data_IF_982267576519
#
_entry.id   IF_982267576519
#
_cell.length_a   1.000
_cell.length_b   1.000
_cell.length_c   1.000
_cell.angle_alpha   90.00
_cell.angle_beta   90.00
_cell.angle_gamma   90.00
#
_symmetry.space_group_name_H-M   'P 1'
#
loop_
_entity.id
_entity.type
_entity.pdbx_description
1 polymer ?
#
# COMPACT_ATOMS: atom_id res chain seq x y z
N UNK A 1 -28.66 -36.73 11.09
CA UNK A 1 -27.60 -37.60 10.25
C UNK A 1 -28.02 -38.88 9.71
N UNK A 2 -28.38 -39.77 10.99
CA UNK A 2 -28.70 -41.01 11.20
C UNK A 2 -30.20 -41.38 10.29
N UNK A 3 -30.98 -40.37 11.08
CA UNK A 3 -32.41 -40.12 10.88
C UNK A 3 -32.46 -40.19 9.57
N UNK A 4 -32.15 -38.97 8.78
CA UNK A 4 -31.72 -38.42 7.84
C UNK A 4 -31.24 -39.40 6.75
N UNK A 5 -30.54 -40.21 6.68
CA UNK A 5 -29.79 -41.30 6.21
C UNK A 5 -31.01 -42.50 6.16
N UNK A 6 -31.38 -42.82 7.66
CA UNK A 6 -32.49 -43.94 6.98
C UNK A 6 -33.69 -43.55 6.30
N UNK A 7 -33.96 -42.60 6.33
CA UNK A 7 -35.05 -41.61 5.96
C UNK A 7 -34.94 -41.61 3.99
N UNK A 8 -33.87 -40.92 4.10
CA UNK A 8 -33.45 -40.83 2.31
C UNK A 8 -31.61 -41.16 2.15
N UNK A 9 -31.11 -42.24 1.86
CA UNK A 9 -29.67 -42.56 1.90
C UNK A 9 -29.35 -41.59 0.68
N UNK A 10 -29.99 -42.23 -0.13
CA UNK A 10 -29.05 -41.26 -1.37
C UNK A 10 -28.97 -39.72 -1.85
N UNK A 11 -30.19 -39.24 -1.00
CA UNK A 11 -29.85 -37.73 -1.19
C UNK A 11 -28.80 -37.60 -0.28
N UNK A 12 -28.56 -38.36 0.36
CA UNK A 12 -27.38 -37.80 1.68
C UNK A 12 -25.91 -38.06 0.87
N UNK A 13 -25.63 -38.91 -0.17
CA UNK A 13 -24.87 -39.55 -0.97
C UNK A 13 -24.30 -38.27 -1.78
N UNK A 14 -25.44 -37.89 -2.20
CA UNK A 14 -25.59 -36.80 -3.42
C UNK A 14 -25.10 -35.90 -2.89
N UNK A 15 -25.33 -35.50 -1.47
CA UNK A 15 -24.93 -34.15 -1.00
C UNK A 15 -23.81 -34.32 -0.52
N UNK A 16 -22.71 -35.44 -0.22
CA UNK A 16 -21.40 -35.72 -0.38
C UNK A 16 -20.51 -35.78 -1.88
N UNK A 17 -21.03 -36.64 -2.73
CA UNK A 17 -20.75 -36.55 -3.84
C UNK A 17 -20.72 -35.64 -4.66
N UNK A 18 -19.72 -35.76 -5.74
CA UNK A 18 -19.38 -34.58 -6.89
C UNK A 18 -20.09 -35.95 -8.13
N UNK A 19 -21.08 -35.49 -8.83
CA UNK A 19 -21.66 -35.96 -9.66
C UNK A 19 -20.90 -35.79 -10.97
N UNK A 20 -19.89 -36.17 -11.96
CA UNK A 20 -19.55 -35.77 -13.44
C UNK A 20 -20.25 -36.90 -14.57
N UNK A 21 -20.45 -35.86 -15.00
CA UNK A 21 -21.82 -36.13 -16.03
C UNK A 21 -20.52 -35.93 -16.93
N UNK A 22 -20.41 -37.27 -18.03
CA UNK A 22 -19.50 -37.27 -19.62
C UNK A 22 -20.43 -37.35 -20.63
N UNK A 23 -20.94 -35.73 -20.99
CA UNK A 23 -21.64 -35.98 -22.40
C UNK A 23 -20.58 -35.51 -23.41
N UNK A 24 -20.47 -37.06 -23.88
CA UNK A 24 -20.02 -36.65 -25.41
C UNK A 24 -20.69 -36.12 -26.41
N UNK A 25 -20.81 -35.28 -27.51
CA UNK A 25 -21.81 -34.43 -28.20
C UNK A 25 -20.95 -34.80 -29.53
N UNK A 26 -21.57 -35.06 -30.62
CA UNK A 26 -20.93 -35.65 -31.70
C UNK A 26 -21.21 -34.36 -33.05
N UNK A 27 -20.32 -33.83 -33.45
CA UNK A 27 -20.68 -32.63 -34.23
C UNK A 27 -20.41 -32.81 -35.22
N UNK A 28 -21.32 -32.52 -36.70
CA UNK A 28 -21.09 -33.28 -38.34
C UNK A 28 -20.35 -31.90 -38.48
N UNK A 29 -19.03 -31.33 -39.34
CA UNK A 29 -18.83 -30.41 -39.96
C UNK A 29 -18.69 -30.30 -41.47
N UNK A 30 -18.98 -31.58 -41.62
CA UNK A 30 -19.16 -31.74 -42.98
C UNK A 30 -19.98 -33.55 -43.75
N UNK A 31 -20.40 -33.19 -44.72
CA UNK A 31 -21.44 -34.37 -45.05
C UNK A 31 -20.00 -36.09 -44.60
N UNK A 32 -20.41 -36.93 -44.09
CA UNK A 32 -19.85 -38.24 -43.49
C UNK A 32 -18.80 -37.78 -42.49
N UNK A 33 -18.58 -36.63 -42.10
CA UNK A 33 -17.17 -36.39 -41.39
C UNK A 33 -18.04 -35.59 -39.97
N UNK A 34 -17.57 -36.57 -38.86
CA UNK A 34 -18.14 -36.26 -37.48
C UNK A 34 -16.48 -35.89 -36.62
N UNK A 35 -16.65 -34.81 -35.43
CA UNK A 35 -15.90 -34.90 -34.70
C UNK A 35 -16.53 -35.00 -33.12
N UNK A 36 -15.53 -35.68 -32.48
CA UNK A 36 -16.11 -35.87 -31.05
C UNK A 36 -15.89 -34.99 -30.04
N UNK A 37 -17.07 -34.28 -29.54
CA UNK A 37 -16.60 -32.94 -28.59
C UNK A 37 -17.24 -33.46 -27.24
N UNK A 38 -15.99 -33.84 -26.52
CA UNK A 38 -15.77 -34.63 -24.97
C UNK A 38 -16.17 -32.98 -24.03
N UNK A 39 -17.21 -32.90 -23.85
CA UNK A 39 -17.49 -32.39 -22.24
C UNK A 39 -17.84 -32.36 -21.29
N UNK A 40 -16.60 -32.50 -20.50
CA UNK A 40 -16.89 -33.10 -18.95
C UNK A 40 -17.89 -32.04 -18.41
N UNK A 41 -19.03 -31.95 -18.26
CA UNK A 41 -20.12 -31.09 -17.44
C UNK A 41 -20.53 -31.99 -16.00
N UNK A 42 -19.70 -31.12 -15.50
CA UNK A 42 -20.40 -31.55 -14.08
C UNK A 42 -22.19 -31.17 -13.97
N UNK A 43 -22.91 -32.29 -13.56
CA UNK A 43 -24.34 -32.29 -12.97
C UNK A 43 -24.72 -31.55 -11.75
N UNK A 44 -23.77 -31.80 -10.96
CA UNK A 44 -24.05 -31.98 -9.36
C UNK A 44 -23.04 -31.53 -8.52
N UNK A 45 -22.74 -30.34 -8.04
CA UNK A 45 -21.41 -30.23 -6.89
C UNK A 45 -21.88 -30.98 -5.63
N UNK A 46 -21.25 -31.18 -5.11
CA UNK A 46 -21.59 -32.17 -3.63
C UNK A 46 -20.87 -30.91 -2.65
N UNK A 47 -21.37 -31.13 -1.09
CA UNK A 47 -21.29 -29.60 -0.50
C UNK A 47 -19.44 -29.62 -0.62
N UNK A 48 -18.79 -30.53 -0.60
CA UNK A 48 -17.23 -30.72 -0.49
C UNK A 48 -16.55 -29.81 -1.87
N UNK A 49 -17.25 -30.06 -2.89
CA UNK A 49 -16.05 -29.22 -4.09
C UNK A 49 -17.20 -27.85 -3.88
N UNK A 50 -18.31 -27.67 -3.25
CA UNK A 50 -19.12 -25.81 -3.12
C UNK A 50 -17.83 -25.22 -2.09
N UNK A 51 -17.56 -26.09 -0.47
CA UNK A 51 -16.64 -25.62 0.13
C UNK A 51 -15.59 -25.29 -0.11
N UNK A 52 -14.70 -26.24 -1.08
CA UNK A 52 -13.43 -26.13 -1.96
C UNK A 52 -13.39 -24.84 -2.46
N UNK A 53 -14.44 -24.62 -3.66
CA UNK A 53 -14.47 -23.60 -4.39
C UNK A 53 -14.54 -22.36 -3.31
N UNK A 54 -15.29 -22.23 -2.84
CA UNK A 54 -15.51 -20.87 -1.64
C UNK A 54 -14.33 -20.42 -1.29
N UNK A 55 -13.64 -21.63 -0.61
CA UNK A 55 -12.17 -21.15 0.26
C UNK A 55 -11.09 -21.02 -0.91
N UNK A 56 -11.39 -21.49 -2.39
CA UNK A 56 -10.51 -21.04 -3.14
C UNK A 56 -10.18 -19.73 -3.98
N UNK A 57 -11.66 -19.85 -3.59
CA UNK A 57 -12.22 -17.90 -4.23
C UNK A 57 -11.71 -16.74 -2.91
N UNK A 58 -11.94 -17.53 -2.14
CA UNK A 58 -11.45 -16.46 -0.82
C UNK A 58 -9.43 -16.48 -0.84
N UNK A 59 -8.68 -18.06 -1.02
CA UNK A 59 -7.26 -17.86 -0.18
C UNK A 59 -7.04 -18.01 -2.13
N UNK A 60 -6.82 -18.22 -3.40
CA UNK A 60 -6.39 -18.36 -4.04
C UNK A 60 -5.05 -17.00 -4.14
N UNK A 61 -4.12 -17.37 -4.14
CA UNK A 61 -2.73 -16.56 -4.48
C UNK A 61 -2.66 -15.63 -5.38
N UNK A 62 -3.81 -15.72 -6.75
CA UNK A 62 -3.43 -14.95 -7.49
C UNK A 62 -4.93 -13.76 -7.55
N UNK A 63 -5.79 -14.50 -7.37
CA UNK A 63 -7.23 -13.34 -7.55
C UNK A 63 -8.31 -13.51 -6.16
N UNK A 64 -7.63 -14.41 -5.12
CA UNK A 64 -8.21 -14.45 -3.50
C UNK A 64 -8.52 -13.00 -3.55
N UNK A 65 -9.84 -12.96 -2.64
CA UNK A 65 -10.15 -11.92 -2.37
C UNK A 65 -9.24 -11.33 -0.91
N UNK A 66 -9.20 -12.00 -0.34
CA UNK A 66 -8.03 -11.83 1.08
C UNK A 66 -6.59 -11.48 0.14
N UNK A 67 -5.73 -12.15 -0.64
CA UNK A 67 -4.87 -11.86 -1.51
C UNK A 67 -4.68 -10.51 -2.14
N UNK A 68 -5.66 -10.40 -2.91
CA UNK A 68 -6.01 -8.91 -3.24
C UNK A 68 -5.62 -7.84 -2.03
N UNK A 69 -6.44 -7.81 -1.11
CA UNK A 69 -6.72 -7.46 0.29
C UNK A 69 -4.80 -6.76 0.80
N UNK A 70 -4.43 -8.08 0.98
CA UNK A 70 -3.19 -8.23 1.37
C UNK A 70 -2.39 -7.06 0.21
N UNK A 71 -2.35 -7.47 -0.61
CA UNK A 71 -1.58 -6.53 -1.95
C UNK A 71 -1.84 -5.50 -1.83
N UNK A 72 -3.27 -4.75 -1.47
CA UNK A 72 -3.44 -3.94 -1.94
C UNK A 72 -3.19 -2.49 -0.56
N UNK A 73 -2.83 -3.33 0.89
CA UNK A 73 -2.32 -2.70 1.94
C UNK A 73 -0.94 -2.83 2.22
N UNK A 74 -0.45 -3.85 1.48
CA UNK A 74 0.85 -3.87 1.24
C UNK A 74 1.45 -2.52 0.05
N UNK A 75 1.10 -2.17 -0.98
CA UNK A 75 1.06 -1.09 -1.58
C UNK A 75 1.01 0.47 -1.04
N UNK A 76 -0.08 0.06 -0.23
CA UNK A 76 -0.62 1.12 0.48
C UNK A 76 0.99 1.82 1.58
N UNK A 77 1.42 0.49 2.23
CA UNK A 77 2.27 1.12 3.03
C UNK A 77 3.74 1.29 2.36
N UNK A 78 3.58 0.74 1.39
CA UNK A 78 4.83 1.14 0.32
C UNK A 78 4.81 2.45 0.09
N UNK A 79 3.66 3.10 -0.70
CA UNK A 79 3.59 4.77 -1.26
C UNK A 79 3.46 5.64 0.30
N UNK A 80 2.94 4.87 1.39
CA UNK A 80 3.24 5.77 3.01
C UNK A 80 4.42 5.83 2.71
N UNK A 81 5.33 4.67 2.89
CA UNK A 81 6.96 4.72 3.46
C UNK A 81 7.62 5.64 2.33
N UNK A 82 7.23 6.09 0.91
CA UNK A 82 8.19 7.17 0.20
C UNK A 82 7.97 8.22 0.54
N UNK A 83 6.34 8.25 1.14
CA UNK A 83 6.12 9.91 1.28
C UNK A 83 6.54 10.19 2.52
N UNK A 84 7.04 9.17 3.11
CA UNK A 84 7.61 9.21 4.86
C UNK A 84 9.36 9.84 4.11
N UNK A 85 9.89 9.21 3.55
CA UNK A 85 11.23 9.26 2.90
C UNK A 85 11.14 10.69 2.36
N UNK A 86 10.11 11.07 1.52
CA UNK A 86 10.20 12.61 0.75
C UNK A 86 10.16 13.80 1.98
N UNK A 87 9.58 13.25 3.13
CA UNK A 87 9.22 14.50 4.19
C UNK A 87 10.31 14.39 5.25
N UNK A 88 10.70 13.19 5.57
CA UNK A 88 12.32 13.92 5.86
C UNK A 88 13.23 13.95 5.10
N UNK A 89 13.25 13.79 3.97
CA UNK A 89 14.53 14.83 3.31
C UNK A 89 14.34 16.15 3.06
N UNK A 90 12.78 16.43 2.94
CA UNK A 90 12.15 18.20 3.36
C UNK A 90 13.35 18.94 4.93
N UNK A 91 12.49 18.22 5.70
CA UNK A 91 12.81 18.22 6.95
C UNK A 91 13.91 18.73 7.54
N UNK A 92 15.01 17.65 6.56
CA UNK A 92 16.51 17.70 7.11
C UNK A 92 16.82 19.11 6.23
N UNK A 93 16.29 18.99 4.93
CA UNK A 93 16.75 20.56 4.20
C UNK A 93 16.32 21.43 5.07
N UNK A 94 15.31 21.93 5.40
CA UNK A 94 14.80 23.10 6.15
C UNK A 94 15.59 23.55 7.32
N UNK A 95 16.33 22.29 8.12
CA UNK A 95 16.74 22.16 9.22
C UNK A 95 18.38 22.60 8.69
N UNK A 96 19.17 21.88 8.10
CA UNK A 96 20.05 22.91 7.24
C UNK A 96 20.13 24.41 6.87
N UNK A 97 18.62 24.50 6.37
CA UNK A 97 18.65 26.25 5.85
C UNK A 97 18.72 27.05 7.11
N UNK A 98 17.73 26.46 8.34
CA UNK A 98 17.34 27.62 9.62
C UNK A 98 19.00 26.99 10.13
N UNK A 99 20.00 26.54 10.63
CA UNK A 99 20.89 26.11 10.90
C UNK A 99 21.96 27.71 10.28
N UNK A 100 22.12 27.62 8.79
CA UNK A 100 22.54 28.30 8.62
C UNK A 100 22.06 29.91 8.38
N UNK A 101 20.86 30.34 8.45
CA UNK A 101 19.94 31.59 8.52
C UNK A 101 20.23 31.85 10.00
N UNK A 102 20.46 31.38 11.20
CA UNK A 102 20.97 30.93 12.78
C UNK A 102 22.52 32.05 12.47
N UNK A 103 23.50 30.90 11.96
CA UNK A 103 24.75 31.15 12.11
C UNK A 103 25.21 32.35 11.62
N UNK A 104 24.14 32.97 10.32
CA UNK A 104 24.05 34.07 9.84
C UNK A 104 23.88 35.54 10.37
N UNK A 105 22.79 35.11 11.28
CA UNK A 105 22.46 35.84 12.27
C UNK A 105 23.00 35.99 13.64
N UNK A 106 23.76 35.32 14.34
CA UNK A 106 24.94 35.07 15.00
C UNK A 106 25.83 36.20 14.70
N UNK A 107 26.71 35.39 13.43
CA UNK A 107 27.82 36.55 13.00
C UNK A 107 26.98 38.11 12.84
N UNK A 108 25.68 37.98 12.29
CA UNK A 108 25.35 39.70 11.94
C UNK A 108 24.96 40.65 13.19
N UNK A 109 24.65 39.72 14.35
CA UNK A 109 24.61 39.89 15.61
C UNK A 109 25.80 40.73 16.84
N UNK A 110 27.23 39.99 16.37
CA UNK A 110 28.26 39.67 16.85
C UNK A 110 29.18 41.31 16.33
N UNK A 111 28.30 41.73 14.44
CA UNK A 111 28.78 42.38 14.00
C UNK A 111 28.17 43.92 14.58
N UNK A 112 26.89 44.03 14.87
CA UNK A 112 26.09 44.55 15.07
C UNK A 112 26.78 45.53 16.40
N UNK A 113 27.06 44.20 17.25
CA UNK A 113 27.45 44.61 18.70
C UNK A 113 28.68 45.59 18.90
N UNK A 114 29.92 44.48 17.80
CA UNK A 114 31.17 45.81 17.85
C UNK A 114 31.19 46.90 17.04
N UNK A 115 30.00 47.56 16.13
CA UNK A 115 29.87 48.78 15.45
C UNK A 115 29.13 49.47 16.41
N UNK A 116 28.23 49.32 17.78
CA UNK A 116 27.48 49.74 18.63
C UNK A 116 28.72 50.43 19.69
N UNK A 117 29.44 49.56 19.91
CA UNK A 117 30.61 49.81 21.01
C UNK A 117 32.12 50.77 19.79
N UNK A 118 31.91 50.42 18.67
CA UNK A 118 33.14 51.54 18.25
C UNK A 118 32.03 52.92 18.24
N UNK A 119 30.61 52.51 17.76
CA UNK A 119 30.04 54.21 17.67
C UNK A 119 30.20 54.95 18.99
N UNK A 120 30.24 54.35 20.11
CA UNK A 120 29.92 54.69 21.44
C UNK A 120 31.21 55.47 21.81
N UNK A 121 32.50 54.64 21.53
CA UNK A 121 33.90 55.74 21.85
C UNK A 121 33.75 56.47 20.71
N UNK A 122 33.44 56.71 19.51
CA UNK A 122 33.49 57.69 18.26
C UNK A 122 32.57 59.52 19.20
N UNK A 123 31.58 58.61 19.87
CA UNK A 123 30.83 59.42 20.02
C UNK A 123 31.93 60.05 21.34
N UNK A 124 31.98 59.51 22.40
CA UNK A 124 32.70 59.70 23.64
C UNK A 124 34.38 60.62 23.41
N UNK A 125 34.62 59.90 21.94
CA UNK A 125 35.86 61.20 21.66
C UNK A 125 35.75 62.39 21.15
N UNK A 126 34.69 62.24 19.93
CA UNK A 126 34.11 63.94 19.36
C UNK A 126 33.76 64.60 21.01
N UNK A 127 33.00 64.29 21.84
CA UNK A 127 32.74 65.09 23.10
C UNK A 127 33.49 65.33 23.98
N UNK A 128 34.70 64.74 24.10
CA UNK A 128 36.15 65.24 25.04
C UNK A 128 36.80 66.27 23.94
N UNK A 129 36.99 66.20 22.41
CA UNK A 129 37.27 67.01 21.56
C UNK A 129 36.61 68.49 20.86
N UNK A 130 35.52 68.51 21.61
CA UNK A 130 34.78 69.43 21.55
C UNK A 130 34.96 70.22 22.86
N UNK A 131 34.73 69.77 23.84
CA UNK A 131 35.30 70.50 25.44
C UNK A 131 36.59 70.87 25.72
N UNK A 132 37.73 70.37 24.33
CA UNK A 132 38.96 70.74 24.58
C UNK A 132 38.91 72.23 23.79
N UNK A 133 38.14 72.69 22.91
CA UNK A 133 38.09 73.51 21.36
C UNK A 133 37.52 74.80 21.92
N UNK A 134 35.68 74.50 22.93
CA UNK A 134 35.44 75.46 22.97
C UNK A 134 35.91 76.07 24.73
#
# INVERSE_FOLDING_TARGET
FEEAYAEDPEAVENLFAAYESTGTSTETIAPGVTVDNITTTYDELGFGDLFKQAVEKLTNSIDGTVTLASRNFDALIDAQNDRIAEIDQRLAAKELRLFREFTAMETTLARLQSQQSSLGMISQNLSTAGALIG
#
